data_IF_981955273147
#
_entry.id   IF_981955273147
#
_cell.length_a   1.000
_cell.length_b   1.000
_cell.length_c   1.000
_cell.angle_alpha   90.00
_cell.angle_beta   90.00
_cell.angle_gamma   90.00
#
_symmetry.space_group_name_H-M   'P 1'
#
loop_
_entity.id
_entity.type
_entity.pdbx_description
1 polymer ?
#
# COMPACT_ATOMS: atom_id res chain seq x y z
N UNK A 1 12.99 -9.72 52.61
CA UNK A 1 11.52 -9.73 51.73
C UNK A 1 11.29 -8.64 50.85
N UNK A 2 11.31 -8.81 49.49
CA UNK A 2 10.80 -7.55 48.78
C UNK A 2 11.54 -7.68 46.87
N UNK A 3 12.14 -8.59 46.53
CA UNK A 3 12.13 -8.95 45.09
C UNK A 3 11.33 -9.76 44.12
N UNK A 4 10.80 -8.80 44.17
CA UNK A 4 10.44 -9.40 42.18
C UNK A 4 8.88 -8.04 41.94
N UNK A 5 9.00 -7.13 41.19
CA UNK A 5 8.25 -6.44 40.27
C UNK A 5 9.15 -6.40 39.22
N UNK A 6 9.66 -6.81 38.01
CA UNK A 6 10.17 -5.74 36.83
C UNK A 6 10.58 -7.42 35.53
N UNK A 7 9.51 -7.73 35.27
CA UNK A 7 9.58 -8.48 33.77
C UNK A 7 8.01 -8.43 33.29
N UNK A 8 7.79 -7.64 32.35
CA UNK A 8 7.00 -7.53 31.60
C UNK A 8 6.76 -5.97 30.46
N UNK A 9 7.84 -5.81 30.36
CA UNK A 9 8.18 -4.46 29.28
C UNK A 9 7.67 -5.32 27.90
N UNK A 10 6.53 -5.46 27.36
CA UNK A 10 6.81 -6.44 26.39
C UNK A 10 7.04 -5.68 24.85
N UNK A 11 7.64 -6.42 23.50
CA UNK A 11 8.24 -5.89 22.55
C UNK A 11 8.13 -4.80 21.77
N UNK A 12 6.42 -4.90 22.04
CA UNK A 12 5.40 -3.44 21.26
C UNK A 12 6.42 -2.09 21.80
N UNK A 13 6.48 -2.13 22.77
CA UNK A 13 7.37 -0.57 23.41
C UNK A 13 8.44 0.15 22.91
N UNK A 14 9.55 -1.21 22.69
CA UNK A 14 10.83 -0.99 21.75
C UNK A 14 10.06 -0.87 20.33
N UNK A 15 9.65 -0.96 19.60
CA UNK A 15 9.01 -0.75 18.16
C UNK A 15 8.34 0.81 18.06
N UNK A 16 7.86 1.01 18.63
CA UNK A 16 7.18 2.60 19.25
C UNK A 16 8.53 3.28 19.49
N UNK A 17 9.18 3.06 20.45
CA UNK A 17 10.40 3.58 20.38
C UNK A 17 11.23 4.20 19.58
N UNK A 18 11.42 2.80 18.42
CA UNK A 18 12.10 3.09 17.25
C UNK A 18 11.97 4.51 16.60
N UNK A 19 10.42 4.11 16.20
CA UNK A 19 10.05 5.19 15.31
C UNK A 19 10.30 6.82 16.18
N UNK A 20 9.85 6.81 17.25
CA UNK A 20 9.80 8.07 17.89
C UNK A 20 11.31 8.92 18.17
N UNK A 21 12.07 7.48 18.12
CA UNK A 21 13.38 8.36 18.31
C UNK A 21 14.11 8.38 17.27
N UNK A 22 13.71 8.37 15.79
CA UNK A 22 13.74 8.40 14.35
C UNK A 22 13.00 10.03 14.69
N UNK A 23 11.76 10.30 14.59
CA UNK A 23 11.00 11.51 15.02
C UNK A 23 12.22 12.46 15.76
N UNK A 24 12.30 12.25 16.92
CA UNK A 24 12.86 13.09 18.30
C UNK A 24 14.15 13.89 17.91
N UNK A 25 14.99 12.59 16.95
CA UNK A 25 16.23 13.68 16.78
C UNK A 25 16.02 14.77 15.55
N UNK A 26 15.04 14.37 15.04
CA UNK A 26 14.50 16.31 13.71
C UNK A 26 13.96 16.87 14.97
N UNK A 27 13.82 17.47 15.81
CA UNK A 27 13.51 18.66 16.32
C UNK A 27 14.76 19.79 16.57
N UNK A 28 15.47 19.86 15.61
CA UNK A 28 17.02 21.01 16.07
C UNK A 28 17.66 21.61 15.08
N UNK A 29 16.40 20.99 13.85
CA UNK A 29 17.15 22.01 12.42
C UNK A 29 15.52 22.53 11.86
N UNK A 30 14.76 23.69 12.40
CA UNK A 30 14.19 24.13 11.54
C UNK A 30 14.47 25.64 11.02
N UNK A 31 15.35 25.78 9.95
CA UNK A 31 15.52 26.76 8.90
C UNK A 31 14.80 26.24 7.92
N UNK A 32 14.19 27.81 7.15
CA UNK A 32 12.87 27.81 6.05
C UNK A 32 13.79 27.45 5.17
N UNK A 33 13.82 26.84 4.27
CA UNK A 33 14.05 26.73 3.09
C UNK A 33 12.97 25.96 2.12
N UNK A 34 12.71 26.44 1.50
CA UNK A 34 11.10 26.42 0.04
C UNK A 34 11.85 25.65 -0.99
N UNK A 35 11.14 24.47 -1.64
CA UNK A 35 12.02 23.72 -2.51
C UNK A 35 11.19 24.11 -3.81
N UNK A 36 11.77 24.91 -4.68
CA UNK A 36 11.51 25.23 -6.07
C UNK A 36 11.49 24.11 -6.87
N UNK A 37 11.55 22.40 -6.38
CA UNK A 37 11.73 21.49 -7.61
C UNK A 37 11.11 20.52 -7.78
N UNK A 38 10.07 20.91 -6.90
CA UNK A 38 8.63 19.86 -6.28
C UNK A 38 7.61 20.51 -7.25
N UNK A 39 7.41 21.88 -7.67
CA UNK A 39 6.06 22.52 -8.52
C UNK A 39 6.59 22.31 -9.64
N UNK A 40 7.52 22.02 -10.23
CA UNK A 40 7.79 22.59 -12.09
C UNK A 40 7.45 21.16 -12.19
N UNK A 41 7.88 19.69 -11.57
CA UNK A 41 7.24 18.72 -12.12
C UNK A 41 5.62 18.36 -12.24
N UNK A 42 4.78 19.09 -11.54
CA UNK A 42 3.53 19.18 -11.76
C UNK A 42 2.79 19.52 -12.84
N UNK A 43 3.57 20.55 -13.58
CA UNK A 43 2.57 21.03 -14.57
C UNK A 43 3.43 20.70 -16.10
N UNK A 44 4.24 19.74 -16.33
CA UNK A 44 4.64 19.28 -17.55
C UNK A 44 3.62 18.14 -18.17
N UNK A 45 3.07 18.80 -19.43
CA UNK A 45 2.03 17.79 -19.99
C UNK A 45 2.96 16.73 -20.88
N UNK A 46 2.71 15.60 -20.79
CA UNK A 46 3.67 14.96 -21.87
C UNK A 46 2.75 14.68 -23.45
N UNK A 47 3.09 16.04 -24.02
CA UNK A 47 2.98 16.31 -25.54
C UNK A 47 3.81 17.15 -26.00
N UNK A 48 4.37 16.73 -26.77
CA UNK A 48 5.76 16.70 -28.26
C UNK A 48 7.24 16.09 -27.57
N UNK A 49 7.51 15.07 -28.16
CA UNK A 49 8.42 14.69 -28.49
C UNK A 49 8.13 13.87 -30.13
N UNK A 50 8.91 14.80 -30.81
CA UNK A 50 8.36 14.44 -32.16
C UNK A 50 9.90 13.47 -32.87
N UNK A 51 9.68 12.12 -33.14
CA UNK A 51 10.72 11.44 -34.02
C UNK A 51 11.63 11.69 -35.01
N UNK A 52 12.73 11.42 -35.31
CA UNK A 52 13.40 11.55 -36.30
C UNK A 52 13.77 9.92 -36.52
N UNK A 53 14.05 9.42 -37.20
CA UNK A 53 14.49 8.02 -37.92
C UNK A 53 15.89 8.29 -38.44
N UNK A 54 16.36 7.39 -38.56
CA UNK A 54 17.56 7.17 -39.83
C UNK A 54 17.01 5.77 -40.46
N UNK A 55 16.92 5.59 -41.70
CA UNK A 55 16.95 4.57 -42.50
C UNK A 55 18.12 3.53 -42.50
N UNK A 56 17.74 2.38 -43.17
CA UNK A 56 19.18 2.00 -43.97
C UNK A 56 20.23 1.25 -43.15
N UNK A 57 20.16 -0.50 -43.45
CA UNK A 57 21.14 -1.05 -43.68
C UNK A 57 20.45 -2.41 -43.83
N UNK A 58 20.63 -3.11 -44.90
CA UNK A 58 20.20 -4.37 -45.76
C UNK A 58 21.13 -5.40 -45.26
N UNK A 59 20.95 -6.61 -45.39
CA UNK A 59 21.58 -7.87 -45.40
C UNK A 59 21.62 -9.14 -44.71
N UNK A 60 21.17 -10.24 -45.43
CA UNK A 60 21.75 -11.35 -44.86
C UNK A 60 20.82 -12.67 -43.96
N UNK A 61 20.39 -13.84 -44.73
CA UNK A 61 19.34 -14.78 -44.40
C UNK A 61 19.58 -15.98 -43.60
N UNK A 62 19.24 -16.73 -43.05
CA UNK A 62 19.96 -17.96 -42.11
C UNK A 62 18.68 -18.88 -41.53
N UNK A 63 17.71 -19.86 -42.65
CA UNK A 63 16.84 -20.61 -42.10
C UNK A 63 17.44 -21.48 -40.86
N UNK A 64 16.49 -21.84 -40.17
CA UNK A 64 16.13 -22.47 -39.02
C UNK A 64 14.84 -22.72 -38.07
N UNK A 65 13.98 -23.74 -38.38
CA UNK A 65 13.13 -23.62 -37.89
C UNK A 65 13.08 -24.58 -36.51
N UNK A 66 12.17 -23.59 -35.44
CA UNK A 66 12.31 -24.05 -33.98
C UNK A 66 10.90 -24.33 -34.00
N UNK A 67 10.10 -24.88 -33.98
CA UNK A 67 8.70 -24.27 -33.09
C UNK A 67 8.82 -24.16 -31.49
N UNK A 68 8.90 -22.90 -30.74
CA UNK A 68 8.54 -23.01 -29.75
C UNK A 68 6.98 -22.28 -29.69
N UNK A 69 6.02 -23.05 -28.96
CA UNK A 69 4.93 -22.23 -28.82
C UNK A 69 5.06 -21.25 -27.20
N UNK A 70 5.59 -19.98 -27.87
CA UNK A 70 5.34 -19.09 -27.16
C UNK A 70 3.10 -18.74 -26.62
N UNK A 71 3.12 -19.54 -25.78
CA UNK A 71 1.55 -19.23 -25.38
C UNK A 71 1.01 -17.65 -25.46
N UNK A 72 0.48 -17.34 -26.06
CA UNK A 72 -0.12 -15.75 -26.29
C UNK A 72 -0.80 -15.37 -25.41
N UNK A 73 0.27 -14.11 -24.69
CA UNK A 73 0.72 -13.14 -23.48
C UNK A 73 -0.43 -12.19 -23.03
N UNK A 74 -0.85 -11.87 -24.44
CA UNK A 74 -1.97 -10.36 -24.79
C UNK A 74 -2.96 -10.40 -25.26
N UNK A 75 -4.09 -10.83 -23.73
CA UNK A 75 -5.26 -10.76 -23.32
C UNK A 75 -5.81 -9.75 -22.60
N UNK A 76 -4.88 -8.37 -22.38
CA UNK A 76 -5.09 -6.89 -22.01
C UNK A 76 -5.92 -6.33 -22.44
N UNK A 77 -7.14 -5.87 -22.07
CA UNK A 77 -8.37 -5.14 -22.69
C UNK A 77 -7.20 -3.55 -22.82
N UNK A 78 -6.97 -3.40 -24.25
CA UNK A 78 -6.59 -2.05 -24.22
C UNK A 78 -7.88 -1.34 -25.00
N UNK A 79 -8.00 -0.29 -23.91
CA UNK A 79 -9.34 0.78 -24.37
C UNK A 79 -10.45 0.31 -23.81
N UNK A 80 -11.22 0.33 -22.63
CA UNK A 80 -12.20 -0.17 -21.81
C UNK A 80 -12.14 1.27 -20.84
N UNK A 81 -13.08 1.59 -20.41
CA UNK A 81 -13.30 2.60 -19.27
C UNK A 81 -12.60 1.69 -18.16
N UNK A 82 -11.67 1.88 -17.22
CA UNK A 82 -11.71 1.18 -16.05
C UNK A 82 -12.49 1.53 -15.25
N UNK A 83 -13.06 0.06 -14.30
CA UNK A 83 -14.42 -0.30 -13.53
C UNK A 83 -13.90 -0.80 -12.57
N UNK A 84 -14.56 -0.71 -11.31
CA UNK A 84 -14.01 -1.36 -9.79
C UNK A 84 -13.60 -2.90 -10.01
N UNK A 85 -13.81 -3.58 -11.09
CA UNK A 85 -13.84 -4.94 -11.42
C UNK A 85 -12.86 -5.30 -11.74
N UNK A 86 -11.77 -4.39 -12.45
CA UNK A 86 -10.41 -4.47 -12.85
C UNK A 86 -8.98 -4.37 -11.62
N UNK A 87 -10.22 -3.52 -10.82
CA UNK A 87 -9.38 -3.64 -9.10
C UNK A 87 -9.22 -4.50 -8.13
N UNK A 88 -7.82 -5.29 -7.50
CA UNK A 88 -8.15 -6.11 -6.55
C UNK A 88 -8.13 -5.26 -5.20
N UNK A 89 -8.80 -5.22 -4.15
CA UNK A 89 -8.15 -3.88 -3.35
C UNK A 89 -8.00 -5.17 -1.83
N UNK A 90 -6.92 -5.34 -1.55
CA UNK A 90 -6.50 -6.26 -0.28
C UNK A 90 -6.83 -5.49 1.15
N UNK A 91 -7.47 -6.29 1.84
CA UNK A 91 -7.78 -5.52 3.50
C UNK A 91 -7.32 -6.44 4.72
N UNK A 92 -5.80 -5.79 4.78
CA UNK A 92 -5.18 -6.54 6.04
C UNK A 92 -5.84 -6.57 7.28
N UNK A 93 -5.82 -7.70 8.07
CA UNK A 93 -6.72 -7.43 9.49
C UNK A 93 -6.32 -8.21 10.65
N UNK A 94 -6.38 -8.54 11.50
CA UNK A 94 -6.00 -9.38 12.40
C UNK A 94 -7.51 -9.96 13.38
N UNK A 95 -7.42 -11.22 13.77
CA UNK A 95 -8.90 -11.38 14.91
C UNK A 95 -8.86 -10.10 15.80
N UNK A 96 -7.56 -9.57 16.07
CA UNK A 96 -8.17 -8.49 17.27
C UNK A 96 -9.31 -7.68 16.93
N UNK A 97 -9.31 -7.25 15.29
CA UNK A 97 -9.85 -6.06 15.37
C UNK A 97 -11.04 -6.21 13.88
N UNK A 98 -11.49 -8.00 13.99
CA UNK A 98 -12.39 -7.95 13.43
C UNK A 98 -13.60 -7.74 13.98
N UNK A 99 -14.27 -7.37 15.25
CA UNK A 99 -15.56 -6.58 15.93
C UNK A 99 -15.00 -4.83 15.80
N UNK A 100 -13.97 -4.98 16.20
CA UNK A 100 -13.68 -3.38 16.13
C UNK A 100 -13.51 -2.40 14.61
N UNK A 101 -12.61 -2.93 13.74
CA UNK A 101 -12.16 -2.20 12.69
C UNK A 101 -13.55 -2.84 11.15
N UNK A 102 -13.08 -4.34 11.03
CA UNK A 102 -13.71 -4.86 10.16
C UNK A 102 -15.02 -4.22 10.06
N UNK A 103 -15.90 -4.57 11.10
CA UNK A 103 -17.45 -4.33 11.00
C UNK A 103 -17.74 -2.93 10.74
N UNK A 104 -17.04 -2.09 11.19
CA UNK A 104 -17.11 -0.62 10.65
C UNK A 104 -16.70 -0.42 8.85
N UNK A 105 -15.88 -0.89 8.56
CA UNK A 105 -15.28 -1.36 6.86
C UNK A 105 -16.32 -1.87 5.77
N UNK A 106 -17.46 -2.78 6.88
CA UNK A 106 -18.27 -3.77 6.08
C UNK A 106 -19.31 -2.87 6.27
N UNK A 107 -19.57 -1.80 7.07
CA UNK A 107 -20.67 -1.26 7.07
C UNK A 107 -20.56 0.43 6.41
N UNK A 108 -19.85 0.74 5.90
CA UNK A 108 -19.14 1.51 5.36
C UNK A 108 -18.69 1.45 3.52
N UNK A 109 -17.64 1.33 3.35
CA UNK A 109 -17.44 1.50 2.14
C UNK A 109 -16.98 0.40 1.65
N UNK A 110 -16.70 -0.76 2.26
CA UNK A 110 -16.45 -2.36 1.77
C UNK A 110 -18.09 -2.42 1.07
N UNK A 111 -19.35 -2.19 1.85
CA UNK A 111 -20.29 -2.26 1.00
C UNK A 111 -20.34 -2.22 -0.31
N UNK A 112 -19.80 -0.70 -0.44
CA UNK A 112 -20.15 -0.20 -2.32
C UNK A 112 -18.74 -1.20 -2.91
N UNK A 113 -18.05 -1.63 -2.44
CA UNK A 113 -16.61 -2.85 -3.18
C UNK A 113 -16.63 -3.84 -2.93
N UNK A 114 -17.90 -4.66 -2.45
CA UNK A 114 -17.53 -6.20 -1.85
C UNK A 114 -17.14 -6.81 -3.03
N UNK A 115 -17.19 -6.60 -4.05
CA UNK A 115 -16.75 -8.01 -4.86
C UNK A 115 -15.48 -7.64 -5.35
N UNK A 116 -14.55 -6.44 -5.44
CA UNK A 116 -13.56 -6.52 -5.63
C UNK A 116 -12.26 -6.29 -4.56
N UNK A 117 -12.99 -6.51 -2.66
CA UNK A 117 -12.69 -6.54 -1.59
C UNK A 117 -12.22 -7.90 -1.16
N UNK A 118 -10.84 -8.12 -0.82
CA UNK A 118 -10.76 -9.11 -0.08
C UNK A 118 -9.98 -9.16 1.26
N UNK A 119 -10.14 -9.50 2.30
CA UNK A 119 -10.21 -9.34 3.77
C UNK A 119 -8.89 -10.57 3.75
N UNK A 120 -8.02 -10.53 4.59
CA UNK A 120 -6.56 -11.00 4.98
C UNK A 120 -6.33 -11.41 6.06
N UNK A 121 -6.59 -12.27 7.04
CA UNK A 121 -7.17 -12.69 8.05
C UNK A 121 -5.73 -13.65 8.46
N UNK A 122 -5.37 -13.79 9.80
CA UNK A 122 -4.69 -14.74 10.71
C UNK A 122 -5.67 -15.82 11.28
N UNK A 123 -6.56 -15.41 11.64
CA UNK A 123 -7.78 -16.46 12.06
C UNK A 123 -8.96 -16.27 11.64
N UNK A 124 -9.43 -17.79 11.41
CA UNK A 124 -11.04 -17.96 10.94
C UNK A 124 -12.58 -17.18 11.55
N UNK A 125 -13.54 -16.58 11.08
CA UNK A 125 -13.98 -16.08 11.97
C UNK A 125 -15.24 -16.07 11.20
N UNK A 126 -16.47 -16.98 11.93
CA UNK A 126 -17.50 -17.00 11.07
C UNK A 126 -18.70 -15.84 10.37
N UNK A 127 -18.69 -14.81 11.49
CA UNK A 127 -19.06 -13.65 11.42
C UNK A 127 -18.80 -12.67 10.12
N UNK A 128 -17.41 -12.58 9.69
CA UNK A 128 -16.68 -12.23 8.97
C UNK A 128 -16.95 -13.16 7.49
N UNK A 129 -16.97 -14.43 7.84
CA UNK A 129 -16.94 -15.56 6.24
C UNK A 129 -18.45 -15.35 5.96
N UNK A 130 -19.71 -14.77 6.99
CA UNK A 130 -20.89 -14.70 6.71
C UNK A 130 -21.36 -13.52 5.49
N UNK A 131 -20.82 -12.42 6.27
CA UNK A 131 -20.82 -11.34 5.37
C UNK A 131 -19.98 -11.10 4.14
N UNK A 132 -19.16 -11.99 4.18
CA UNK A 132 -17.65 -11.81 2.80
C UNK A 132 -17.81 -12.74 1.85
N UNK A 133 -18.01 -14.15 2.42
CA UNK A 133 -18.31 -15.56 1.79
C UNK A 133 -16.53 -15.38 1.38
N UNK A 134 -16.33 -16.20 0.43
CA UNK A 134 -15.07 -16.60 -0.24
C UNK A 134 -13.87 -15.22 -0.63
N UNK A 135 -14.45 -13.95 -0.02
CA UNK A 135 -13.43 -12.83 -0.59
C UNK A 135 -12.92 -12.79 1.19
N UNK A 136 -12.83 -13.63 2.23
CA UNK A 136 -12.15 -13.65 3.81
C UNK A 136 -10.75 -15.04 3.07
N UNK A 137 -9.79 -14.14 3.03
CA UNK A 137 -8.73 -15.14 2.73
C UNK A 137 -7.93 -15.38 4.07
N UNK A 138 -8.22 -16.64 4.72
CA UNK A 138 -7.36 -17.41 5.73
C UNK A 138 -5.79 -17.38 5.79
N UNK A 139 -5.22 -16.13 5.74
CA UNK A 139 -3.54 -16.64 5.52
C UNK A 139 -2.42 -17.76 6.16
N UNK A 140 -3.41 -18.27 7.01
CA UNK A 140 -2.54 -18.82 8.65
C UNK A 140 -1.12 -18.56 8.79
N UNK A 141 -1.02 -16.76 8.72
CA UNK A 141 0.01 -16.27 9.18
C UNK A 141 -0.05 -16.33 11.06
N UNK A 142 1.21 -16.01 11.73
CA UNK A 142 1.03 -15.58 13.05
C UNK A 142 -0.24 -14.01 13.46
N UNK A 143 -0.61 -14.49 14.52
CA UNK A 143 -2.00 -13.06 14.80
C UNK A 143 -0.35 -12.53 15.62
N UNK A 144 0.58 -12.28 15.80
CA UNK A 144 1.60 -11.54 16.61
C UNK A 144 1.48 -10.01 15.53
N UNK A 145 1.61 -8.89 16.02
CA UNK A 145 2.12 -7.97 15.59
C UNK A 145 3.78 -7.82 15.41
N UNK A 146 4.05 -8.67 14.13
CA UNK A 146 5.48 -8.74 13.92
C UNK A 146 5.94 -8.40 13.11
N UNK A 147 7.50 -8.19 12.42
CA UNK A 147 7.84 -7.93 11.15
C UNK A 147 7.46 -9.24 10.17
N UNK A 148 7.70 -10.61 10.65
CA UNK A 148 7.37 -12.19 9.88
C UNK A 148 6.08 -12.33 9.55
N UNK A 149 5.11 -11.45 10.66
CA UNK A 149 3.87 -12.14 9.97
C UNK A 149 2.84 -10.74 9.34
N UNK A 150 3.46 -9.57 9.60
CA UNK A 150 3.07 -8.48 8.57
C UNK A 150 3.55 -8.71 7.30
N UNK A 151 5.04 -9.40 6.94
CA UNK A 151 5.44 -9.73 5.37
C UNK A 151 4.58 -11.53 5.08
N UNK A 152 4.32 -11.84 5.95
CA UNK A 152 3.58 -13.11 5.66
C UNK A 152 2.21 -12.61 4.93
N UNK A 153 1.29 -11.86 5.79
CA UNK A 153 0.02 -11.27 5.06
C UNK A 153 0.68 -10.62 4.15
N UNK A 154 1.00 -9.68 3.76
CA UNK A 154 1.77 -9.02 2.52
C UNK A 154 1.78 -10.31 1.62
N UNK A 155 2.59 -11.10 1.31
CA UNK A 155 2.69 -12.35 0.65
C UNK A 155 1.64 -13.02 0.18
N UNK A 156 0.51 -13.41 1.07
CA UNK A 156 -0.66 -13.92 0.81
C UNK A 156 -1.67 -12.91 -0.43
N UNK A 157 -1.61 -11.87 0.31
CA UNK A 157 -2.29 -10.79 -0.20
C UNK A 157 -1.70 -10.84 -1.94
N UNK A 158 -0.59 -10.51 -2.06
CA UNK A 158 0.60 -10.18 -3.49
C UNK A 158 0.10 -11.45 -4.26
N UNK A 159 -0.03 -12.90 -3.60
CA UNK A 159 0.29 -13.96 -4.37
C UNK A 159 -1.35 -14.54 -4.99
N UNK A 160 -2.34 -13.66 -3.76
CA UNK A 160 -3.82 -13.67 -3.98
C UNK A 160 -4.27 -12.75 -5.67
N UNK A 161 -3.35 -11.94 -5.67
CA UNK A 161 -3.81 -10.48 -6.61
C UNK A 161 -3.03 -11.72 -7.85
N UNK A 162 -2.15 -11.76 -7.83
CA UNK A 162 -1.52 -12.72 -9.04
C UNK A 162 -2.20 -13.90 -9.63
N UNK A 163 -3.15 -14.31 -8.76
CA UNK A 163 -3.95 -15.39 -9.12
C UNK A 163 -4.86 -14.64 -9.70
N UNK A 164 -5.30 -13.43 -9.74
CA UNK A 164 -6.97 -12.77 -10.35
C UNK A 164 -6.45 -12.04 -11.80
N UNK A 165 -7.70 -11.92 -11.94
CA UNK A 165 -7.09 -10.91 -13.23
C UNK A 165 -7.40 -9.82 -13.17
N UNK A 166 -7.41 -8.90 -12.47
CA UNK A 166 -7.48 -7.80 -12.23
C UNK A 166 -6.20 -6.87 -12.61
N UNK A 167 -6.76 -5.74 -12.81
CA UNK A 167 -5.13 -4.65 -13.38
C UNK A 167 -4.61 -3.87 -12.42
N UNK A 168 -5.45 -3.97 -11.32
CA UNK A 168 -4.62 -3.36 -9.95
C UNK A 168 -4.42 -3.59 -9.18
N UNK A 169 -3.69 -3.80 -8.15
CA UNK A 169 -3.32 -3.93 -6.93
C UNK A 169 -3.64 -2.93 -6.10
N UNK A 170 -4.20 -3.03 -4.88
CA UNK A 170 -4.01 -1.75 -3.71
C UNK A 170 -4.39 -2.53 -2.77
N UNK A 171 -3.65 -2.09 -1.65
CA UNK A 171 -3.33 -2.55 -0.16
C UNK A 171 -3.91 -1.62 0.63
N UNK A 172 -4.92 -1.82 1.63
CA UNK A 172 -5.31 -1.51 2.52
C UNK A 172 -4.78 -2.13 4.20
N UNK A 173 -4.73 -1.18 5.46
CA UNK A 173 -4.95 -2.00 6.78
C UNK A 173 -6.46 -1.69 7.16
N UNK A 174 -6.51 -2.34 8.04
CA UNK A 174 -8.05 -2.15 8.77
C UNK A 174 -8.11 -0.78 9.06
N UNK A 175 -7.58 0.05 9.36
CA UNK A 175 -7.65 1.60 9.81
C UNK A 175 -7.83 2.78 8.51
N UNK A 176 -8.03 1.78 7.50
CA UNK A 176 -8.50 2.95 5.84
C UNK A 176 -9.85 2.66 6.00
N UNK A 177 -10.39 4.09 5.79
CA UNK A 177 -11.62 4.21 5.29
C UNK A 177 -11.36 4.97 3.42
N UNK A 178 -11.64 3.80 2.46
CA UNK A 178 -11.44 4.08 0.97
C UNK A 178 -12.72 4.38 0.58
N UNK A 179 -12.54 5.56 -0.28
CA UNK A 179 -13.49 6.18 -1.41
C UNK A 179 -13.44 5.24 -2.74
N UNK A 180 -13.93 4.36 -2.96
CA UNK A 180 -14.07 3.70 -4.48
C UNK A 180 -13.82 4.82 -6.03
N UNK A 181 -14.66 5.65 -5.27
CA UNK A 181 -14.57 6.33 -6.86
C UNK A 181 -13.92 7.30 -6.84
N UNK A 182 -13.17 7.92 -5.86
CA UNK A 182 -11.64 8.97 -6.08
C UNK A 182 -10.42 7.93 -6.21
N UNK A 183 -10.70 6.16 -5.89
CA UNK A 183 -9.42 5.87 -6.26
C UNK A 183 -9.66 5.27 -7.90
N UNK A 184 -10.84 4.69 -8.07
CA UNK A 184 -11.09 4.66 -9.59
C UNK A 184 -10.97 5.93 -10.66
N UNK A 185 -11.27 7.01 -9.85
CA UNK A 185 -10.90 8.68 -10.89
C UNK A 185 -9.58 8.97 -11.12
N UNK A 186 -8.56 8.36 -9.48
CA UNK A 186 -7.23 8.38 -9.75
C UNK A 186 -6.75 7.67 -10.75
N UNK A 187 -6.99 5.86 -10.50
CA UNK A 187 -6.56 4.91 -11.61
C UNK A 187 -6.27 4.96 -13.00
N UNK A 188 -7.91 5.75 -12.91
CA UNK A 188 -8.38 6.18 -14.51
C UNK A 188 -6.94 7.29 -15.31
N UNK A 189 -6.53 7.66 -14.61
CA UNK A 189 -5.35 8.64 -15.18
C UNK A 189 -3.93 7.78 -15.19
N UNK A 190 -4.01 6.50 -15.22
CA UNK A 190 -2.40 5.77 -14.91
C UNK A 190 -2.90 4.49 -16.17
N UNK A 191 -1.82 3.36 -16.37
CA UNK A 191 -2.06 2.60 -17.35
C UNK A 191 -1.72 1.58 -17.02
N UNK A 192 -2.37 -0.05 -16.58
CA UNK A 192 -1.91 -0.64 -15.61
C UNK A 192 -0.99 -1.61 -16.68
N UNK A 193 -0.85 -1.35 -17.83
CA UNK A 193 1.09 -1.68 -18.43
C UNK A 193 1.24 -0.95 -18.66
N UNK A 194 1.83 -0.14 -17.89
CA UNK A 194 2.91 0.77 -17.10
C UNK A 194 3.47 0.14 -15.88
N UNK A 195 4.81 0.75 -15.81
CA UNK A 195 5.33 0.51 -14.39
C UNK A 195 4.42 1.28 -13.33
N UNK A 196 3.61 1.24 -12.53
CA UNK A 196 2.72 2.04 -11.89
C UNK A 196 2.81 1.81 -9.99
N UNK A 197 3.57 2.36 -9.03
CA UNK A 197 3.43 2.15 -7.94
C UNK A 197 2.74 3.67 -7.37
N UNK A 198 1.54 4.21 -7.01
CA UNK A 198 1.05 4.63 -6.54
C UNK A 198 1.05 4.91 -4.68
N UNK A 199 1.21 5.80 -4.01
CA UNK A 199 0.70 5.68 -2.86
C UNK A 199 1.41 7.03 -2.03
N UNK A 200 1.01 7.18 -0.97
CA UNK A 200 2.27 8.39 -0.14
C UNK A 200 3.22 7.44 0.53
N UNK A 201 4.09 8.80 0.26
CA UNK A 201 5.75 8.25 0.69
C UNK A 201 5.36 8.57 2.76
N UNK A 202 5.90 7.82 2.94
CA UNK A 202 6.29 7.61 4.69
C UNK A 202 6.75 8.76 5.25
N UNK A 203 7.79 9.01 4.00
CA UNK A 203 9.03 10.31 5.05
C UNK A 203 8.82 11.04 3.75
N UNK A 204 9.72 12.07 4.26
CA UNK A 204 10.17 13.49 3.31
C UNK A 204 11.49 13.00 2.48
N UNK A 205 12.16 11.85 2.99
CA UNK A 205 13.25 11.72 1.81
C UNK A 205 13.24 10.24 2.35
N UNK A 206 14.25 9.75 1.20
CA UNK A 206 14.15 8.20 0.81
C UNK A 206 14.92 7.34 2.22
N UNK A 207 14.09 6.47 2.41
CA UNK A 207 14.89 5.74 3.67
C UNK A 207 16.38 5.45 3.24
N UNK A 208 17.70 5.23 4.26
CA UNK A 208 18.65 4.43 4.17
C UNK A 208 18.39 2.72 4.91
N UNK A 209 19.01 1.73 4.23
CA UNK A 209 19.17 0.18 4.56
C UNK A 209 20.14 -0.27 4.08
N UNK A 210 20.25 -1.12 5.33
CA UNK A 210 21.30 -2.15 4.88
C UNK A 210 20.67 -3.57 4.82
N UNK A 211 21.45 -3.70 3.20
CA UNK A 211 20.88 -5.30 2.45
C UNK A 211 21.77 -6.46 3.25
N UNK A 212 21.49 -7.21 3.76
CA UNK A 212 22.60 -8.53 3.60
C UNK A 212 22.40 -9.20 2.65
N UNK A 213 23.47 -9.09 2.40
CA UNK A 213 24.28 -10.25 0.91
C UNK A 213 24.45 -11.52 1.63
N UNK A 214 24.57 -12.62 0.61
CA UNK A 214 24.50 -13.75 0.63
C UNK A 214 26.10 -14.35 1.37
N UNK A 215 27.01 -13.29 0.93
CA UNK A 215 28.42 -13.84 1.99
C UNK A 215 28.33 -13.24 3.42
N UNK A 216 27.11 -12.64 4.10
CA UNK A 216 27.26 -12.39 4.85
C UNK A 216 27.29 -10.72 5.06
N UNK A 217 28.14 -9.98 3.79
CA UNK A 217 28.34 -8.71 4.07
C UNK A 217 26.74 -8.04 4.19
N UNK A 218 27.18 -6.61 4.51
CA UNK A 218 26.39 -5.69 4.12
C UNK A 218 26.29 -4.25 2.88
N UNK A 219 25.42 -4.55 2.01
CA UNK A 219 25.45 -3.52 1.13
C UNK A 219 24.30 -1.99 1.70
N UNK A 220 24.45 -0.92 1.68
CA UNK A 220 23.80 0.21 2.02
C UNK A 220 22.82 0.46 0.71
N UNK A 221 21.54 0.50 0.90
CA UNK A 221 20.54 0.67 -0.32
C UNK A 221 19.61 1.83 0.27
N UNK A 222 19.09 2.52 -0.84
CA UNK A 222 18.49 3.93 -0.60
C UNK A 222 17.46 3.71 -1.18
N UNK A 223 16.01 3.98 -1.03
CA UNK A 223 14.61 3.97 -1.56
C UNK A 223 13.50 4.41 -0.92
N UNK A 224 12.42 4.99 -1.62
CA UNK A 224 11.39 5.37 -1.25
C UNK A 224 10.57 3.99 -0.95
N UNK A 225 9.68 4.28 0.17
CA UNK A 225 7.87 3.73 -0.02
C UNK A 225 7.14 4.08 0.38
N UNK A 226 5.58 3.99 0.04
CA UNK A 226 4.45 4.71 0.63
C UNK A 226 3.93 3.90 1.87
N UNK A 227 3.60 4.48 2.47
CA UNK A 227 3.28 3.88 3.57
C UNK A 227 2.08 2.74 3.81
N UNK A 228 2.09 1.74 4.22
CA UNK A 228 0.89 0.88 4.31
C UNK A 228 -0.39 1.29 5.23
N UNK A 229 -0.42 2.05 6.17
CA UNK A 229 -1.22 2.71 6.45
C UNK A 229 -1.93 3.60 6.07
N UNK A 230 -1.25 4.33 5.35
CA UNK A 230 -2.26 5.09 4.21
C UNK A 230 -2.68 4.79 2.86
N UNK A 231 -2.40 2.81 2.48
CA UNK A 231 -2.65 2.34 1.40
C UNK A 231 -2.24 2.73 0.19
N UNK A 232 -1.65 1.70 -0.56
CA UNK A 232 -1.20 2.14 -2.04
C UNK A 232 -1.52 1.61 -2.98
N UNK A 233 -1.35 1.34 -4.45
CA UNK A 233 -1.91 0.56 -5.53
C UNK A 233 -0.79 0.54 -5.80
N UNK A 234 -0.68 -0.67 -6.86
CA UNK A 234 0.35 -1.07 -7.70
C UNK A 234 -0.23 -1.87 -8.84
N UNK A 235 0.15 -1.58 -10.46
CA UNK A 235 0.17 -1.91 -11.73
C UNK A 235 0.14 -3.45 -12.30
N UNK A 236 -0.59 -4.41 -12.91
CA UNK A 236 -0.33 -5.85 -12.31
C UNK A 236 1.41 -5.51 -13.63
N UNK A 237 1.53 -4.90 -13.86
CA UNK A 237 2.41 -5.12 -14.96
C UNK A 237 3.98 -4.70 -13.83
N UNK A 238 3.88 -4.05 -13.20
CA UNK A 238 4.74 -3.65 -12.22
C UNK A 238 4.55 -5.18 -11.17
N UNK A 239 3.94 -5.25 -10.48
CA UNK A 239 3.72 -6.60 -9.52
C UNK A 239 4.36 -7.91 -10.50
N UNK A 240 3.76 -8.06 -11.96
CA UNK A 240 4.42 -9.18 -12.44
C UNK A 240 6.19 -9.24 -12.41
N UNK A 241 6.43 -7.93 -12.21
CA UNK A 241 7.91 -7.92 -12.24
C UNK A 241 8.48 -8.23 -10.60
N UNK A 242 7.73 -7.53 -10.06
CA UNK A 242 8.19 -7.78 -8.62
C UNK A 242 7.73 -9.43 -7.93
N UNK A 243 7.54 -10.60 -8.89
CA UNK A 243 7.01 -11.83 -8.60
C UNK A 243 8.77 -12.79 -7.93
N UNK A 244 9.78 -12.45 -8.88
CA UNK A 244 11.44 -13.01 -8.20
C UNK A 244 11.32 -12.86 -6.90
N UNK A 245 11.38 -11.77 -6.18
CA UNK A 245 11.33 -11.39 -4.82
C UNK A 245 9.97 -11.02 -4.02
N UNK A 246 8.56 -11.18 -4.68
CA UNK A 246 7.36 -10.72 -3.88
C UNK A 246 6.49 -11.92 -3.93
N UNK A 247 6.53 -13.13 -4.06
CA UNK A 247 5.60 -14.10 -4.54
C UNK A 247 6.35 -15.59 -3.32
N UNK A 248 5.15 -15.43 -2.79
CA UNK A 248 5.26 -16.81 -1.75
C UNK A 248 6.36 -16.45 -0.61
N UNK A 249 6.88 -17.66 -0.62
CA UNK A 249 8.00 -17.75 0.42
C UNK A 249 9.37 -16.31 -0.19
N UNK A 250 9.46 -15.99 -1.20
CA UNK A 250 10.38 -15.12 -1.73
C UNK A 250 10.30 -13.20 -0.79
N UNK A 251 8.78 -13.09 -0.69
CA UNK A 251 8.67 -12.03 0.35
C UNK A 251 9.24 -12.35 1.50
N UNK A 252 8.89 -13.20 2.21
CA UNK A 252 9.46 -12.68 3.52
C UNK A 252 11.27 -13.04 3.31
N UNK A 253 11.79 -13.97 2.51
CA UNK A 253 13.45 -14.40 1.67
C UNK A 253 14.01 -13.03 2.08
N UNK A 254 12.87 -12.06 0.68
CA UNK A 254 13.25 -10.40 0.50
C UNK A 254 13.37 -9.45 1.97
N UNK A 255 12.69 -9.88 2.53
CA UNK A 255 12.34 -8.61 3.70
C UNK A 255 13.18 -9.08 4.97
N UNK A 256 14.08 -9.92 5.27
CA UNK A 256 14.56 -10.38 5.73
C UNK A 256 16.41 -9.71 5.47
N UNK A 257 16.19 -9.45 4.61
CA UNK A 257 17.62 -9.26 3.54
C UNK A 257 17.69 -7.88 3.99
N UNK A 258 16.52 -6.76 4.26
CA UNK A 258 16.84 -5.20 4.74
C UNK A 258 16.19 -5.21 6.73
N UNK A 259 15.41 -6.30 6.96
CA UNK A 259 14.92 -6.25 8.41
C UNK A 259 14.12 -5.04 8.42
N UNK A 260 12.96 -4.65 7.65
CA UNK A 260 11.91 -3.57 7.85
C UNK A 260 10.45 -4.09 7.34
N UNK A 261 9.96 -3.33 7.37
CA UNK A 261 8.42 -3.33 7.51
C UNK A 261 7.90 -3.86 6.54
N UNK A 262 6.62 -4.72 5.83
CA UNK A 262 6.43 -5.30 4.78
C UNK A 262 5.93 -3.99 3.97
N UNK A 263 5.45 -2.64 4.15
CA UNK A 263 5.73 -1.58 3.21
C UNK A 263 6.77 -1.25 2.54
N UNK A 264 7.90 -0.95 3.45
CA UNK A 264 9.40 -0.91 3.10
C UNK A 264 9.65 -2.15 2.04
N UNK A 265 9.44 -3.14 2.14
CA UNK A 265 9.91 -4.60 1.55
C UNK A 265 9.58 -4.32 0.33
N UNK A 266 7.80 -4.04 -0.16
CA UNK A 266 7.59 -3.32 -0.83
C UNK A 266 8.01 -2.44 -2.05
N UNK A 267 9.05 -1.58 -1.28
CA UNK A 267 9.07 -0.07 -1.85
C UNK A 267 10.76 -0.52 -2.02
N UNK A 268 11.37 -1.29 -1.62
CA UNK A 268 12.42 -2.00 -1.87
C UNK A 268 13.17 -2.82 -2.83
N UNK A 269 11.49 -3.57 -2.79
CA UNK A 269 11.69 -4.55 -4.45
C UNK A 269 11.27 -3.90 -5.73
N UNK A 270 10.56 -2.59 -5.42
CA UNK A 270 9.91 -1.94 -6.68
C UNK A 270 11.54 -0.99 -7.02
N UNK A 271 11.80 -0.21 -6.17
CA UNK A 271 13.32 0.62 -6.61
C UNK A 271 14.49 -0.22 -6.49
N UNK A 272 15.00 -0.87 -5.75
CA UNK A 272 15.92 -1.88 -5.42
C UNK A 272 16.29 -2.94 -6.47
N UNK A 273 15.24 -3.35 -6.65
CA UNK A 273 15.26 -5.14 -7.51
C UNK A 273 14.66 -4.88 -8.55
N UNK A 274 13.67 -4.33 -8.73
CA UNK A 274 12.94 -4.03 -10.16
C UNK A 274 13.28 -2.86 -10.74
N UNK A 275 13.98 -1.61 -10.59
CA UNK A 275 14.44 0.02 -10.96
C UNK A 275 13.09 0.35 -10.92
N UNK A 276 11.68 0.20 -10.49
CA UNK A 276 10.57 0.89 -10.45
C UNK A 276 10.90 2.55 -9.77
N UNK A 277 9.55 2.99 -9.61
CA UNK A 277 9.50 4.34 -8.97
C UNK A 277 8.16 4.49 -8.55
N UNK A 278 8.36 4.53 -6.83
CA UNK A 278 7.20 5.65 -6.16
C UNK A 278 6.88 6.64 -6.83
N UNK A 279 5.70 6.98 -7.31
CA UNK A 279 4.88 8.04 -7.79
C UNK A 279 3.61 8.44 -6.37
N UNK A 280 4.43 10.04 -6.56
CA UNK A 280 4.16 10.25 -4.96
C UNK A 280 2.45 10.62 -5.07
N UNK A 281 1.58 10.59 -4.16
CA UNK A 281 0.16 10.54 -4.39
C UNK A 281 -0.08 11.34 -2.89
N UNK A 282 -0.58 12.67 -2.80
CA UNK A 282 -1.10 13.33 -1.64
C UNK A 282 -2.65 13.03 -1.29
N UNK A 283 -3.56 11.79 -2.21
CA UNK A 283 -4.87 11.67 -1.99
C UNK A 283 -4.83 10.19 -0.71
N UNK A 284 -4.10 9.68 -0.24
CA UNK A 284 -3.89 8.74 0.31
C UNK A 284 -3.64 9.24 1.63
N UNK A 285 -4.11 8.76 2.53
CA UNK A 285 -3.86 9.15 4.06
C UNK A 285 -3.85 8.16 5.45
N UNK A 286 -2.84 8.58 6.19
CA UNK A 286 -2.62 7.56 7.53
C UNK A 286 -2.88 8.43 8.46
N UNK A 287 -2.92 7.60 9.78
CA UNK A 287 -2.98 8.45 10.72
C UNK A 287 -2.49 8.75 11.62
N UNK A 288 -0.66 8.49 11.01
CA UNK A 288 0.07 8.80 11.19
C UNK A 288 0.74 10.31 10.67
N UNK A 289 0.02 11.52 10.42
CA UNK A 289 0.01 12.52 9.80
C UNK A 289 -1.13 13.17 10.55
N UNK A 290 -1.05 14.36 10.67
CA UNK A 290 -2.33 15.34 11.15
C UNK A 290 -3.39 15.06 10.15
N UNK A 291 -4.39 14.30 10.63
CA UNK A 291 -5.87 14.76 9.51
C UNK A 291 -6.46 15.78 9.43
N UNK A 292 -6.33 16.41 10.57
CA UNK A 292 -7.44 17.91 10.88
C UNK A 292 -6.58 18.51 9.64
N UNK A 293 -5.74 19.08 8.80
CA UNK A 293 -4.80 19.60 8.08
C UNK A 293 -5.88 19.15 6.74
N UNK A 294 -6.58 17.87 6.69
CA UNK A 294 -7.33 18.01 5.41
C UNK A 294 -8.77 18.95 5.43
N UNK A 295 -8.39 19.76 4.30
CA UNK A 295 -10.12 20.97 4.55
C UNK A 295 -11.48 19.63 3.97
N UNK A 296 -12.72 20.47 5.17
CA UNK A 296 -13.67 19.43 5.18
C UNK A 296 -14.49 19.44 3.38
N UNK A 297 -14.13 20.60 2.37
CA UNK A 297 -14.24 20.95 1.13
C UNK A 297 -13.61 19.90 -0.07
N UNK A 298 -12.30 18.95 0.97
CA UNK A 298 -11.60 18.13 -0.36
C UNK A 298 -12.08 16.88 0.86
N UNK A 299 -12.74 15.99 1.14
CA UNK A 299 -12.76 14.76 1.98
C UNK A 299 -13.34 14.05 1.04
N UNK A 300 -14.08 14.68 0.19
CA UNK A 300 -14.67 13.79 -0.72
C UNK A 300 -13.43 13.08 -2.12
N UNK A 301 -12.70 14.25 -2.18
CA UNK A 301 -11.49 13.82 -3.21
C UNK A 301 -10.42 13.08 -2.49
N UNK A 302 -10.78 12.74 -1.33
CA UNK A 302 -9.54 11.77 -0.65
C UNK A 302 -9.93 10.58 -1.39
N UNK A 303 -8.48 9.19 -1.67
CA UNK A 303 -8.44 7.81 -1.77
C UNK A 303 -9.04 7.14 -0.81
N UNK A 304 -7.78 7.71 0.23
CA UNK A 304 -7.93 6.81 1.97
C UNK A 304 -8.50 8.19 2.68
N UNK A 305 -8.70 8.02 3.79
CA UNK A 305 -8.60 8.28 5.17
C UNK A 305 -7.95 7.59 6.20
N UNK A 306 -7.81 7.76 7.17
CA UNK A 306 -7.67 7.21 8.54
C UNK A 306 -7.68 7.39 9.79
N UNK A 307 -7.91 6.50 10.75
CA UNK A 307 -7.92 7.53 11.99
C UNK A 307 -7.36 6.59 13.05
N UNK A 308 -6.46 6.78 13.95
CA UNK A 308 -5.80 6.35 14.72
C UNK A 308 -5.34 7.19 16.27
N UNK A 309 -4.09 6.75 16.63
CA UNK A 309 -3.50 7.54 18.14
C UNK A 309 -1.89 8.49 17.13
N UNK A 310 -2.22 9.77 17.08
CA UNK A 310 -0.46 10.29 16.39
C UNK A 310 -0.44 11.30 17.77
N UNK A 311 0.52 11.11 18.62
CA UNK A 311 1.33 12.08 19.16
C UNK A 311 0.80 11.88 20.96
N UNK A 312 0.45 10.43 21.13
CA UNK A 312 -0.45 10.65 22.16
C UNK A 312 -1.70 11.24 22.13
N UNK A 313 -2.70 11.59 21.00
CA UNK A 313 -3.97 12.22 20.69
C UNK A 313 -4.67 11.04 19.83
N UNK A 314 -6.16 11.30 20.11
CA UNK A 314 -6.81 10.46 19.01
C UNK A 314 -7.17 11.55 17.55
N UNK A 315 -6.49 10.90 16.59
CA UNK A 315 -6.46 11.92 15.52
C UNK A 315 -7.21 11.27 14.44
N UNK A 316 -8.40 11.82 14.25
CA UNK A 316 -9.82 11.60 13.47
C UNK A 316 -9.92 13.11 12.70
N UNK A 317 -10.58 12.72 11.33
CA UNK A 317 -11.50 13.76 11.17
C UNK A 317 -12.20 14.55 11.80
N UNK A 318 -12.32 15.96 11.54
CA UNK A 318 -13.05 16.67 12.62
C UNK A 318 -14.53 16.69 11.41
N UNK A 319 -15.59 16.25 11.14
CA UNK A 319 -16.79 16.08 10.48
C UNK A 319 -18.27 16.71 11.59
N UNK A 320 -18.55 17.47 10.85
CA UNK A 320 -20.01 17.49 11.56
C UNK A 320 -20.84 16.77 10.70
N UNK A 321 -21.66 15.77 12.05
CA UNK A 321 -22.91 14.92 11.79
C UNK A 321 -23.58 14.38 12.76
N UNK A 322 -24.52 13.66 12.71
CA UNK A 322 -25.61 13.23 13.66
C UNK A 322 -24.82 12.02 14.83
N UNK A 323 -23.57 11.40 14.46
CA UNK A 323 -22.60 10.27 15.31
C UNK A 323 -21.67 11.30 16.25
N UNK A 324 -21.85 10.92 17.58
CA UNK A 324 -20.94 10.99 18.56
C UNK A 324 -19.50 10.73 18.63
N UNK A 325 -18.27 11.09 19.09
CA UNK A 325 -17.03 10.37 19.57
C UNK A 325 -17.72 9.25 19.88
N UNK A 326 -18.43 8.63 20.55
CA UNK A 326 -18.62 7.43 20.92
C UNK A 326 -19.01 6.52 20.64
N UNK A 327 -19.91 7.02 19.46
CA UNK A 327 -21.05 5.80 18.19
C UNK A 327 -19.90 5.89 16.92
N UNK A 328 -18.82 7.00 16.59
CA UNK A 328 -18.04 6.86 15.30
C UNK A 328 -16.97 6.99 16.06
N UNK A 329 -16.06 6.71 16.55
CA UNK A 329 -14.22 6.85 16.78
C UNK A 329 -13.44 6.91 15.91
N UNK A 330 -14.28 6.68 14.44
CA UNK A 330 -13.17 6.91 13.23
C UNK A 330 -13.64 7.81 12.38
N UNK A 331 -14.67 8.44 13.00
CA UNK A 331 -15.52 9.56 11.75
C UNK A 331 -15.79 9.02 10.60
N UNK A 332 -15.68 7.51 10.23
CA UNK A 332 -16.36 6.95 9.00
C UNK A 332 -17.59 6.83 8.74
N UNK A 333 -18.40 6.78 9.74
CA UNK A 333 -19.97 6.72 9.47
C UNK A 333 -20.40 7.92 8.63
N UNK A 334 -19.89 8.87 9.18
CA UNK A 334 -20.24 10.60 8.45
C UNK A 334 -19.80 10.95 7.13
N UNK A 335 -18.87 10.42 6.65
CA UNK A 335 -18.58 10.65 4.96
C UNK A 335 -19.68 9.73 4.10
N UNK A 336 -20.35 8.29 4.83
CA UNK A 336 -20.99 7.47 4.27
C UNK A 336 -22.74 8.77 3.75
N UNK A 337 -23.00 9.39 5.29
CA UNK A 337 -23.76 10.34 5.17
C UNK A 337 -24.00 11.63 4.00
N UNK A 338 -22.40 11.66 3.26
CA UNK A 338 -21.80 12.47 2.65
C UNK A 338 -22.80 12.38 1.01
N UNK A 339 -22.57 10.76 0.76
CA UNK A 339 -22.59 10.20 -0.21
C UNK A 339 -23.89 9.25 -0.40
N UNK A 340 -24.84 9.68 0.35
CA UNK A 340 -26.11 10.11 -0.07
C UNK A 340 -26.91 10.55 -0.22
#
# INVERSE_FOLDING_TARGET
MGRRLLRGLSGAAVFLVGVALLSVRHRGAQETSGYPGLRERMLENPEQQTHKSPEDAKGGGGTGQGDLQVHSLDKYKTEGNLTLGDVFIAVKTTKKFHQSRMELLLDTWISRAREQTYVFTDEEDDALKRRMGDHVVFTNCSTEHSHSALSCKMAAEFDAFLSSDQSWFCHLDDDNYLNPEALLKLLSSYSAVKDVYLGKPSLNRPIRASETLSNNQTKSVRFWFATGGAGFCISRRLARKMMPWASGKNFLSTSELIRLPDDCTIGYIIECKVGGQLLPNMLFHSHLENLQLIPSSHLMQQVTLSYGVFENKLNIIKLSGPFSPQEDPSSFLKPELLWQ
#
